data_IF_455639954465
#
_entry.id   IF_455639954465
#
_cell.length_a   1.000
_cell.length_b   1.000
_cell.length_c   1.000
_cell.angle_alpha   90.00
_cell.angle_beta   90.00
_cell.angle_gamma   90.00
#
_symmetry.space_group_name_H-M   'P 1'
#
loop_
_entity.id
_entity.type
_entity.pdbx_description
1 polymer ?
#
# COMPACT_ATOMS: atom_id res chain seq x y z
N UNK A 1 32.05 -17.59 -38.59
CA UNK A 1 32.93 -16.69 -37.98
C UNK A 1 33.22 -16.51 -36.82
N UNK A 2 34.13 -17.08 -36.35
CA UNK A 2 34.65 -17.01 -34.47
C UNK A 2 35.15 -15.84 -34.74
N UNK A 3 34.99 -15.20 -33.52
CA UNK A 3 35.66 -13.77 -33.18
C UNK A 3 36.32 -14.46 -31.54
N UNK A 4 38.02 -14.43 -31.78
CA UNK A 4 38.54 -14.61 -31.27
C UNK A 4 39.33 -13.70 -30.45
N UNK A 5 38.57 -13.28 -28.95
CA UNK A 5 39.48 -11.67 -28.16
C UNK A 5 40.69 -12.66 -27.39
N UNK A 6 41.52 -11.68 -27.10
CA UNK A 6 42.63 -11.74 -27.01
C UNK A 6 43.11 -11.10 -26.03
N UNK A 7 43.68 -12.29 -24.57
CA UNK A 7 44.04 -11.51 -23.74
C UNK A 7 45.53 -11.09 -23.59
N UNK A 8 45.25 -9.62 -22.95
CA UNK A 8 46.89 -9.07 -22.72
C UNK A 8 47.31 -9.07 -21.06
N UNK A 9 48.53 -9.98 -20.61
CA UNK A 9 48.89 -9.89 -19.19
C UNK A 9 50.28 -8.73 -19.88
N UNK A 10 50.07 -8.11 -18.78
CA UNK A 10 51.30 -7.56 -18.35
C UNK A 10 51.48 -7.26 -17.05
N UNK A 11 52.35 -7.92 -16.56
CA UNK A 11 53.33 -7.69 -15.08
C UNK A 11 54.25 -6.91 -15.17
N UNK A 12 54.05 -5.85 -14.49
CA UNK A 12 55.36 -5.20 -13.32
C UNK A 12 55.14 -4.56 -12.02
N UNK A 13 55.84 -5.23 -11.18
CA UNK A 13 55.69 -4.85 -9.76
C UNK A 13 56.60 -3.56 -9.33
N UNK A 14 56.05 -3.02 -8.49
CA UNK A 14 56.53 -2.34 -7.20
C UNK A 14 56.38 -1.62 -6.02
N UNK A 15 56.85 -2.68 -5.01
CA UNK A 15 56.67 -2.87 -3.47
C UNK A 15 57.08 -1.28 -3.01
N UNK A 16 56.53 -0.51 -2.55
CA UNK A 16 56.69 0.37 -1.62
C UNK A 16 55.66 0.20 -0.68
N UNK A 17 55.98 -0.09 0.34
CA UNK A 17 55.33 0.07 1.77
C UNK A 17 55.22 1.76 2.04
N UNK A 18 54.29 2.48 2.33
CA UNK A 18 54.06 3.58 3.24
C UNK A 18 53.06 2.82 4.22
N UNK A 19 54.01 2.92 5.26
CA UNK A 19 52.96 3.06 6.90
C UNK A 19 52.20 4.38 6.42
N UNK A 20 50.93 4.29 6.40
CA UNK A 20 49.55 5.56 6.75
C UNK A 20 49.40 5.13 8.27
N UNK A 21 49.57 5.78 9.15
CA UNK A 21 49.02 5.78 10.06
C UNK A 21 47.78 6.59 10.51
N UNK A 22 46.68 5.85 10.21
CA UNK A 22 45.12 6.24 9.87
C UNK A 22 44.74 6.79 11.64
N UNK A 23 45.17 7.96 11.88
CA UNK A 23 44.28 8.90 13.23
C UNK A 23 42.84 8.26 13.07
N UNK A 24 42.17 8.09 13.84
CA UNK A 24 41.13 7.81 13.76
C UNK A 24 40.48 8.92 14.42
N UNK A 25 40.20 9.68 13.38
CA UNK A 25 39.55 11.12 14.23
C UNK A 25 37.75 10.59 14.53
N UNK A 26 37.54 10.18 15.64
CA UNK A 26 36.42 10.11 16.14
C UNK A 26 35.53 11.47 15.99
N UNK A 27 34.81 10.89 14.91
CA UNK A 27 33.53 12.29 13.80
C UNK A 27 32.50 11.64 15.34
N UNK A 28 32.74 13.04 15.62
CA UNK A 28 31.55 13.24 16.63
C UNK A 28 29.74 13.18 15.97
N UNK A 29 29.19 12.27 16.13
CA UNK A 29 27.88 12.23 15.47
C UNK A 29 27.31 13.62 15.60
N UNK A 30 26.50 13.72 14.48
CA UNK A 30 26.04 14.97 13.99
C UNK A 30 24.55 15.04 14.90
N UNK A 31 24.89 16.37 15.27
CA UNK A 31 23.66 16.61 16.68
C UNK A 31 21.98 16.11 16.04
N UNK A 32 21.48 15.74 17.07
CA UNK A 32 20.20 14.78 16.69
C UNK A 32 19.04 15.51 15.62
N UNK A 33 19.24 15.16 14.38
CA UNK A 33 18.17 16.04 13.78
C UNK A 33 17.15 15.00 14.01
N UNK A 34 16.45 15.95 14.86
CA UNK A 34 14.96 16.23 15.68
C UNK A 34 13.96 15.36 14.34
N UNK A 35 13.52 14.06 14.73
CA UNK A 35 12.93 13.54 13.84
C UNK A 35 11.90 14.23 13.42
N UNK A 36 11.31 14.36 12.11
CA UNK A 36 10.26 15.41 11.55
C UNK A 36 8.89 14.77 12.66
N UNK A 37 8.47 15.70 13.13
CA UNK A 37 7.14 15.06 13.98
C UNK A 37 6.19 15.20 13.04
N UNK A 38 5.33 13.95 13.12
CA UNK A 38 4.42 13.32 12.39
C UNK A 38 3.03 13.10 13.41
N UNK A 39 2.02 13.09 12.89
CA UNK A 39 0.72 12.51 13.76
C UNK A 39 0.31 11.86 13.10
N UNK A 40 0.07 10.17 13.20
CA UNK A 40 -0.58 9.51 12.32
C UNK A 40 -1.90 8.83 13.70
N UNK A 41 -2.73 9.24 12.69
CA UNK A 41 -3.83 8.53 13.31
C UNK A 41 -5.39 8.75 12.34
N UNK A 42 -6.61 7.88 13.28
CA UNK A 42 -7.30 7.88 12.30
C UNK A 42 -8.45 9.17 11.57
N UNK A 43 -8.48 8.79 10.36
CA UNK A 43 -9.42 10.19 10.00
C UNK A 43 -10.74 9.78 9.51
N UNK A 44 -11.52 10.71 8.38
CA UNK A 44 -12.76 10.29 7.73
C UNK A 44 -12.52 9.52 6.63
N UNK A 45 -13.05 8.93 5.72
CA UNK A 45 -12.98 8.63 4.52
C UNK A 45 -13.23 9.93 3.53
N UNK A 46 -13.55 10.91 3.81
CA UNK A 46 -13.97 12.34 3.25
C UNK A 46 -13.04 12.83 3.18
N UNK A 47 -11.87 13.13 4.05
CA UNK A 47 -10.32 13.67 4.20
C UNK A 47 -9.53 12.76 3.41
N UNK A 48 -9.57 11.63 3.10
CA UNK A 48 -8.53 10.90 1.86
C UNK A 48 -9.17 11.12 1.09
N UNK A 49 -10.60 11.49 0.47
CA UNK A 49 -10.54 10.93 -0.82
C UNK A 49 -11.11 12.26 -0.97
N UNK A 50 -10.63 13.81 -0.06
CA UNK A 50 -10.36 14.87 -0.94
C UNK A 50 -9.14 15.03 -0.71
N UNK A 51 -8.18 14.29 -0.66
CA UNK A 51 -6.62 14.23 -0.52
C UNK A 51 -6.28 13.68 -2.06
N UNK A 52 -6.81 12.27 -2.19
CA UNK A 52 -7.32 11.46 -3.54
C UNK A 52 -7.67 12.35 -5.00
N UNK A 53 -8.57 13.29 -4.82
CA UNK A 53 -8.86 13.87 -6.10
C UNK A 53 -8.01 15.40 -6.49
N UNK A 54 -6.71 15.46 -5.34
CA UNK A 54 -5.91 16.57 -5.96
C UNK A 54 -4.74 15.97 -6.11
N UNK A 55 -4.43 14.58 -5.81
CA UNK A 55 -3.18 14.21 -5.75
C UNK A 55 -2.72 12.73 -5.88
N UNK A 56 -4.29 12.11 -6.29
CA UNK A 56 -3.98 10.60 -6.81
C UNK A 56 -4.48 10.56 -8.31
N UNK A 57 -3.66 9.66 -9.67
CA UNK A 57 -3.78 9.55 -10.48
C UNK A 57 -5.52 8.87 -11.07
N UNK A 58 -6.11 8.12 -10.00
CA UNK A 58 -7.50 7.92 -9.94
C UNK A 58 -8.37 8.83 -9.62
N UNK A 59 -8.26 9.46 -8.60
CA UNK A 59 -8.88 11.35 -8.21
C UNK A 59 -9.64 11.24 -7.57
N UNK A 60 -9.75 9.31 -6.71
CA UNK A 60 -11.04 8.84 -5.83
C UNK A 60 -10.26 8.07 -5.11
N UNK A 61 -10.71 8.18 -3.64
CA UNK A 61 -10.62 6.76 -2.89
C UNK A 61 -12.21 5.85 -2.59
N UNK A 62 -12.31 5.17 -3.53
CA UNK A 62 -13.61 3.66 -3.80
C UNK A 62 -14.77 4.20 -2.52
N UNK A 63 -15.75 3.47 -2.82
CA UNK A 63 -16.78 4.10 -1.89
C UNK A 63 -16.95 3.42 -0.51
N UNK A 64 -16.18 2.78 0.01
CA UNK A 64 -15.93 1.46 1.45
C UNK A 64 -14.72 1.96 1.67
N UNK A 65 -14.52 2.49 2.95
CA UNK A 65 -13.34 1.85 3.62
C UNK A 65 -13.48 1.34 5.21
N UNK A 66 -13.08 0.61 5.75
CA UNK A 66 -13.06 -0.19 6.76
C UNK A 66 -12.28 0.71 8.08
N UNK A 67 -10.92 1.08 7.64
CA UNK A 67 -10.18 2.17 8.51
C UNK A 67 -9.59 3.38 7.15
N UNK A 68 -9.67 4.32 7.60
CA UNK A 68 -8.65 5.50 7.02
C UNK A 68 -7.79 6.33 8.04
N UNK A 69 -6.44 5.84 7.52
CA UNK A 69 -5.30 6.77 8.57
C UNK A 69 -5.11 7.95 7.96
N UNK A 70 -4.88 8.90 8.38
CA UNK A 70 -3.95 10.82 8.09
C UNK A 70 -2.85 10.49 8.82
N UNK A 71 -1.83 10.97 8.00
CA UNK A 71 -0.96 12.05 8.18
C UNK A 71 -0.73 13.41 8.71
N UNK A 72 -0.87 14.01 9.53
CA UNK A 72 -0.67 15.44 9.73
C UNK A 72 0.32 15.70 9.64
N UNK A 73 1.00 17.37 9.70
CA UNK A 73 1.93 17.71 10.18
C UNK A 73 1.30 19.46 10.29
N UNK A 74 1.77 19.82 11.36
CA UNK A 74 1.26 21.13 11.59
C UNK A 74 -0.51 21.32 11.42
N UNK A 75 -1.24 20.08 11.82
CA UNK A 75 -2.73 20.20 11.40
C UNK A 75 -3.39 19.55 10.73
N UNK A 76 -2.61 20.15 9.23
CA UNK A 76 -2.92 20.00 8.19
C UNK A 76 -2.46 18.64 7.35
N UNK A 77 -3.83 17.97 7.13
CA UNK A 77 -3.11 16.44 6.79
C UNK A 77 -2.42 16.40 5.18
N UNK A 78 -1.04 15.65 5.44
CA UNK A 78 -0.34 15.26 4.03
C UNK A 78 -0.18 14.12 3.39
N UNK A 79 -0.69 12.85 3.88
CA UNK A 79 -0.78 11.70 3.84
C UNK A 79 -2.17 10.97 4.28
N UNK A 80 -2.96 10.44 3.24
CA UNK A 80 -3.98 9.67 3.81
C UNK A 80 -3.84 8.12 3.03
N UNK A 81 -4.54 6.75 3.87
CA UNK A 81 -4.60 5.69 3.64
C UNK A 81 -6.25 5.29 3.90
N UNK A 82 -6.51 4.52 3.03
CA UNK A 82 -7.82 3.92 2.74
C UNK A 82 -7.60 2.59 2.84
N UNK A 83 -7.98 2.00 3.82
CA UNK A 83 -8.08 0.02 3.67
C UNK A 83 -9.83 -0.30 4.42
N UNK A 84 -9.84 -1.58 2.70
CA UNK A 84 -11.54 -2.22 3.01
C UNK A 84 -10.72 -3.53 2.58
N UNK A 85 -12.07 -4.45 3.13
CA UNK A 85 -12.02 -5.94 2.49
C UNK A 85 -11.93 -5.68 0.98
N UNK A 86 -11.24 -6.62 0.26
CA UNK A 86 -10.79 -6.95 -1.19
C UNK A 86 -12.35 -7.31 -1.86
N UNK A 87 -12.52 -7.38 -2.97
CA UNK A 87 -13.59 -8.13 -3.46
C UNK A 87 -13.42 -9.83 -3.15
N UNK A 88 -14.57 -10.54 -3.26
CA UNK A 88 -14.42 -12.00 -2.27
C UNK A 88 -13.33 -12.89 -3.91
N UNK A 89 -13.78 -12.63 -4.82
CA UNK A 89 -12.95 -13.29 -5.54
C UNK A 89 -11.14 -12.93 -5.37
N UNK A 90 -10.65 -11.62 -5.25
CA UNK A 90 -9.43 -11.49 -5.28
C UNK A 90 -8.90 -11.95 -3.57
N UNK A 91 -10.05 -11.64 -2.26
CA UNK A 91 -9.46 -12.32 -1.40
C UNK A 91 -8.78 -13.82 -1.68
N UNK A 92 -10.00 -14.65 -2.10
CA UNK A 92 -9.44 -15.73 -2.67
C UNK A 92 -8.29 -16.49 -2.86
N UNK A 93 -8.42 -15.28 -4.31
CA UNK A 93 -6.42 -15.56 -5.01
C UNK A 93 -5.60 -15.26 -3.89
N UNK A 94 -5.49 -14.03 -3.11
CA UNK A 94 -4.75 -14.10 -2.19
C UNK A 94 -4.31 -14.75 -0.45
N UNK A 95 -5.68 -15.31 -0.47
CA UNK A 95 -5.73 -16.39 0.98
C UNK A 95 -7.11 -16.95 1.13
N UNK A 96 -6.39 -18.56 0.12
CA UNK A 96 -8.01 -18.98 -0.07
C UNK A 96 -8.27 -20.10 0.98
N UNK A 97 -7.55 -20.25 2.38
CA UNK A 97 -7.85 -20.84 3.45
C UNK A 97 -8.75 -19.94 4.10
N UNK A 98 -8.31 -18.59 4.17
CA UNK A 98 -9.16 -17.68 4.78
C UNK A 98 -9.76 -16.18 4.29
N UNK A 99 -10.46 -16.17 3.28
CA UNK A 99 -10.27 -14.97 2.34
C UNK A 99 -11.13 -13.78 3.80
N UNK A 100 -11.88 -14.31 4.03
CA UNK A 100 -11.95 -13.14 5.23
C UNK A 100 -11.08 -12.51 6.01
N UNK A 101 -10.21 -13.12 6.25
CA UNK A 101 -8.65 -12.47 6.54
C UNK A 101 -7.62 -11.49 5.78
N UNK A 102 -8.42 -10.75 4.79
CA UNK A 102 -7.75 -10.58 3.65
C UNK A 102 -7.96 -8.85 3.83
N UNK A 103 -7.45 -7.95 3.83
CA UNK A 103 -7.67 -6.58 4.15
C UNK A 103 -6.10 -5.86 3.16
N UNK A 104 -7.54 -5.01 2.25
CA UNK A 104 -6.51 -4.20 0.63
C UNK A 104 -6.80 -2.85 1.03
N UNK A 105 -4.89 -2.38 1.33
CA UNK A 105 -4.57 -1.11 1.09
C UNK A 105 -5.28 -0.63 -0.13
N UNK A 106 -6.54 0.01 -0.58
CA UNK A 106 -7.08 0.37 -1.58
C UNK A 106 -7.03 1.93 -1.86
N UNK A 107 -6.30 2.34 -0.83
CA UNK A 107 -5.78 3.68 -1.66
C UNK A 107 -4.25 4.00 -0.42
N UNK A 108 -3.43 4.68 -1.23
CA UNK A 108 -2.29 5.46 -0.44
C UNK A 108 -2.48 6.66 -1.40
N UNK A 109 -2.29 7.90 -0.68
CA UNK A 109 -1.86 9.46 -1.28
C UNK A 109 -0.72 10.14 -0.52
N UNK A 110 -0.44 11.13 -0.72
CA UNK A 110 0.44 12.14 -0.40
C UNK A 110 0.95 13.21 -1.05
N UNK A 111 0.29 14.47 -0.35
CA UNK A 111 1.03 15.66 -1.13
C UNK A 111 2.15 15.13 -1.45
N UNK A 112 2.67 15.97 -2.74
CA UNK A 112 4.13 16.31 -3.28
C UNK A 112 5.38 16.16 -1.92
N UNK A 113 6.72 15.39 -2.40
CA UNK A 113 7.19 15.26 -1.33
C UNK A 113 8.21 16.61 -0.59
N UNK A 114 8.30 18.15 -1.89
CA UNK A 114 8.36 18.84 -1.50
C UNK A 114 7.56 20.11 -0.68
N UNK A 115 6.59 19.51 -0.70
CA UNK A 115 5.19 20.11 0.41
C UNK A 115 4.89 19.42 1.63
N UNK A 116 6.03 18.80 2.38
CA UNK A 116 5.67 18.14 3.61
C UNK A 116 6.92 17.62 4.09
N UNK A 117 7.28 17.49 5.22
CA UNK A 117 8.34 17.50 6.08
C UNK A 117 8.07 16.01 6.57
N UNK A 118 7.58 15.28 6.30
CA UNK A 118 7.40 13.55 6.18
C UNK A 118 7.95 13.34 4.86
N UNK A 119 9.64 12.57 4.41
CA UNK A 119 10.50 12.16 3.77
C UNK A 119 10.01 10.62 2.88
N UNK A 120 9.29 10.29 3.81
CA UNK A 120 9.18 8.91 3.84
C UNK A 120 7.99 8.10 4.18
N UNK A 121 6.44 7.90 3.47
CA UNK A 121 5.22 7.50 3.51
C UNK A 121 5.20 6.17 4.20
N UNK A 122 6.55 5.40 3.97
CA UNK A 122 6.67 4.08 4.13
C UNK A 122 6.70 3.88 5.67
N UNK A 123 7.20 4.54 6.52
CA UNK A 123 7.16 4.94 7.72
C UNK A 123 6.16 4.94 8.76
N UNK A 124 4.94 5.73 8.24
CA UNK A 124 3.26 5.49 9.10
C UNK A 124 2.86 4.62 8.48
N UNK A 125 3.00 3.91 6.80
CA UNK A 125 2.65 2.46 6.50
C UNK A 125 3.07 1.51 7.70
N UNK A 126 3.87 1.51 7.68
CA UNK A 126 4.32 0.48 8.00
C UNK A 126 3.76 0.30 10.22
N UNK A 127 3.66 1.29 10.42
CA UNK A 127 2.70 1.67 11.96
C UNK A 127 1.21 1.15 11.78
N UNK A 128 0.39 1.68 10.79
CA UNK A 128 -0.37 0.90 10.43
C UNK A 128 -0.80 -0.34 9.82
N UNK A 129 -0.13 -1.02 9.51
CA UNK A 129 -0.08 -2.10 9.28
C UNK A 129 0.30 -3.52 10.35
N UNK A 130 1.18 -2.62 11.40
CA UNK A 130 1.37 -3.28 13.00
C UNK A 130 -0.17 -2.85 13.59
N UNK A 131 -0.78 -2.05 13.55
CA UNK A 131 -1.69 -1.79 14.34
C UNK A 131 -3.29 -2.67 14.20
N UNK A 132 -3.10 -3.06 12.35
CA UNK A 132 -4.42 -3.65 11.63
C UNK A 132 -3.86 -5.61 12.32
N UNK A 133 -2.60 -5.59 12.16
CA UNK A 133 -2.31 -7.06 12.67
C UNK A 133 -2.58 -7.21 14.18
N UNK A 134 -1.84 -6.77 14.90
CA UNK A 134 -2.31 -6.67 16.22
C UNK A 134 -3.81 -6.61 16.57
N UNK A 135 -4.67 -6.41 15.87
CA UNK A 135 -5.97 -6.37 16.57
C UNK A 135 -6.46 -7.95 15.65
N UNK A 136 -5.57 -8.50 15.19
CA UNK A 136 -5.94 -10.27 15.15
C UNK A 136 -6.99 -10.78 13.20
N UNK A 137 -7.61 -9.74 13.03
CA UNK A 137 -8.75 -10.00 12.54
C UNK A 137 -8.03 -9.45 11.10
N UNK A 138 -7.02 -9.37 10.55
CA UNK A 138 -6.33 -9.22 9.19
C UNK A 138 -5.06 -10.13 9.04
N UNK A 139 -4.74 -11.32 9.07
CA UNK A 139 -3.38 -11.79 9.01
C UNK A 139 -2.99 -11.47 7.61
N UNK A 140 -3.55 -11.19 6.35
CA UNK A 140 -3.14 -11.05 5.49
C UNK A 140 -3.26 -9.58 4.86
N UNK A 141 -2.36 -9.14 4.96
CA UNK A 141 -2.73 -7.44 4.32
C UNK A 141 -2.41 -7.86 2.39
N UNK A 142 -2.73 -6.52 1.67
CA UNK A 142 -2.69 -6.89 -0.02
C UNK A 142 -2.86 -5.41 -0.28
N UNK A 143 -1.87 -5.06 -1.23
CA UNK A 143 -2.14 -3.42 -1.96
C UNK A 143 -1.86 -3.91 -3.69
N UNK A 144 -1.90 -3.19 -4.48
CA UNK A 144 -1.59 -3.14 -5.93
C UNK A 144 -0.91 -1.56 -6.30
N UNK A 145 0.04 -1.47 -7.06
CA UNK A 145 0.63 -0.32 -7.69
C UNK A 145 0.58 -0.54 -9.27
N UNK A 146 0.14 0.15 -9.18
CA UNK A 146 0.15 0.56 -11.38
C UNK A 146 1.24 1.27 -11.66
N UNK A 147 1.83 0.21 -12.46
CA UNK A 147 3.27 0.54 -13.38
C UNK A 147 2.74 1.14 -14.26
N UNK A 148 1.84 1.61 -15.02
CA UNK A 148 1.15 2.40 -16.02
C UNK A 148 1.24 3.89 -15.00
N UNK A 149 0.74 3.94 -14.15
CA UNK A 149 0.96 5.52 -13.65
C UNK A 149 2.80 5.63 -12.94
N UNK A 150 3.71 4.88 -13.60
CA UNK A 150 4.74 5.49 -12.35
C UNK A 150 5.25 4.56 -11.36
N UNK A 151 3.97 3.93 -10.40
CA UNK A 151 4.49 2.93 -9.35
C UNK A 151 5.32 2.05 -9.07
N UNK A 152 6.39 2.32 -8.89
CA UNK A 152 7.53 1.00 -8.58
C UNK A 152 6.89 0.15 -7.35
N UNK A 153 6.08 0.93 -6.35
CA UNK A 153 6.10 0.07 -5.72
C UNK A 153 7.04 0.32 -4.16
N UNK A 154 7.64 0.75 -4.33
CA UNK A 154 9.13 1.32 -3.71
C UNK A 154 8.71 0.95 -2.26
N UNK A 155 7.38 2.33 -2.10
CA UNK A 155 7.03 2.58 -0.95
C UNK A 155 6.69 1.27 0.22
N UNK A 156 6.15 0.04 -0.75
CA UNK A 156 5.64 -1.43 -0.15
C UNK A 156 6.73 -2.15 -0.01
N UNK A 157 7.66 -2.04 -0.62
CA UNK A 157 9.26 -2.67 -0.40
C UNK A 157 9.46 -2.56 0.48
N UNK A 158 9.70 -0.96 1.02
CA UNK A 158 10.65 -0.25 2.26
C UNK A 158 9.06 -0.84 3.47
N UNK A 159 8.32 -0.82 3.63
CA UNK A 159 7.25 -1.45 4.25
C UNK A 159 7.40 -2.76 4.93
N UNK A 160 7.99 -3.95 4.41
CA UNK A 160 8.20 -5.21 3.98
C UNK A 160 6.88 -6.08 3.82
N UNK A 161 6.15 -5.31 2.65
CA UNK A 161 5.60 -6.34 1.79
C UNK A 161 6.51 -7.16 0.64
N UNK A 162 5.69 -8.31 0.23
CA UNK A 162 6.38 -9.06 -1.06
C UNK A 162 5.70 -8.63 -2.01
N UNK A 163 6.48 -8.83 -2.99
CA UNK A 163 5.86 -8.43 -4.41
C UNK A 163 5.84 -9.85 -4.91
N UNK A 164 4.21 -10.20 -5.52
CA UNK A 164 3.93 -11.50 -5.52
C UNK A 164 3.26 -11.80 -7.23
N UNK A 165 2.23 -11.84 -7.54
CA UNK A 165 1.90 -11.88 -9.12
C UNK A 165 1.69 -9.91 -9.91
N UNK A 166 1.35 -10.32 -10.87
CA UNK A 166 1.54 -8.94 -12.11
C UNK A 166 0.29 -9.84 -13.07
N UNK A 167 -0.46 -8.65 -12.86
CA UNK A 167 -1.80 -8.94 -13.66
C UNK A 167 -1.86 -7.63 -14.92
N UNK A 168 -2.44 -7.77 -16.16
CA UNK A 168 -2.94 -6.63 -16.86
C UNK A 168 -4.30 -6.08 -16.91
N UNK A 169 -4.56 -5.31 -16.39
CA UNK A 169 -6.00 -4.48 -16.17
C UNK A 169 -6.21 -3.44 -17.62
N UNK A 170 -7.08 -3.54 -17.88
CA UNK A 170 -7.79 -2.27 -18.60
C UNK A 170 -7.98 -0.58 -17.39
N UNK A 171 -7.96 -0.06 -18.21
CA UNK A 171 -8.48 1.52 -17.41
C UNK A 171 -9.28 2.13 -18.73
N UNK A 172 -10.06 2.88 -17.74
CA UNK A 172 -10.93 4.20 -18.65
C UNK A 172 -10.74 5.05 -18.04
N UNK A 173 -11.30 6.26 -18.98
CA UNK A 173 -10.62 7.71 -18.89
C UNK A 173 -12.00 8.30 -18.34
N UNK A 174 -11.84 8.98 -17.40
CA UNK A 174 -13.48 10.25 -17.10
C UNK A 174 -13.08 11.49 -17.86
N UNK A 175 -13.98 12.19 -17.73
CA UNK A 175 -14.42 13.31 -18.63
C UNK A 175 -13.00 14.41 -18.31
N UNK A 176 -12.77 14.42 -16.91
CA UNK A 176 -11.62 15.18 -16.41
C UNK A 176 -10.15 14.60 -17.08
N UNK A 177 -10.02 13.45 -17.45
CA UNK A 177 -9.12 12.72 -17.34
C UNK A 177 -8.56 12.07 -16.70
N UNK A 178 -9.04 11.77 -15.34
CA UNK A 178 -8.52 10.62 -14.57
C UNK A 178 -8.84 9.31 -15.18
N UNK A 179 -8.43 8.74 -14.73
CA UNK A 179 -8.41 6.87 -14.89
C UNK A 179 -9.26 6.46 -13.83
N UNK A 180 -10.33 5.85 -14.27
CA UNK A 180 -11.20 4.49 -13.82
C UNK A 180 -11.13 2.87 -13.87
N UNK A 181 -10.86 2.33 -12.83
CA UNK A 181 -10.62 0.93 -12.76
C UNK A 181 -11.89 0.57 -13.65
N UNK A 182 -13.25 0.97 -13.61
CA UNK A 182 -14.37 0.19 -13.83
C UNK A 182 -14.63 1.43 -14.73
N UNK A 183 -15.30 0.38 -15.66
CA UNK A 183 -16.52 0.95 -17.28
C UNK A 183 -17.47 1.67 -16.87
N UNK A 184 -17.86 1.79 -15.52
CA UNK A 184 -19.21 2.51 -14.99
C UNK A 184 -18.96 3.17 -13.98
N UNK A 185 -18.68 4.37 -14.55
CA UNK A 185 -18.23 5.63 -13.32
C UNK A 185 -20.14 5.96 -12.79
N UNK A 186 -20.48 5.05 -11.55
CA UNK A 186 -21.68 5.00 -10.74
C UNK A 186 -21.98 6.65 -10.02
N UNK A 187 -21.20 7.72 -10.83
CA UNK A 187 -21.60 8.84 -9.79
C UNK A 187 -22.58 9.51 -10.60
N UNK A 188 -22.65 9.48 -11.35
CA UNK A 188 -24.11 10.14 -11.63
C UNK A 188 -25.43 9.52 -12.40
N UNK A 189 -26.30 9.19 -11.64
CA UNK A 189 -27.54 8.35 -12.27
C UNK A 189 -27.73 7.81 -13.07
N UNK A 190 -27.06 7.92 -13.91
CA UNK A 190 -26.97 7.54 -15.33
C UNK A 190 -25.44 6.34 -16.04
N UNK A 191 -25.78 5.59 -16.29
CA UNK A 191 -24.65 4.79 -16.74
C UNK A 191 -23.69 5.30 -17.97
N UNK A 192 -23.39 6.62 -17.30
CA UNK A 192 -21.94 6.64 -18.36
C UNK A 192 -20.95 5.64 -18.75
N UNK A 193 -20.82 5.24 -19.82
CA UNK A 193 -20.17 4.47 -20.51
C UNK A 193 -18.43 5.17 -20.64
N UNK A 194 -17.69 4.92 -20.15
CA UNK A 194 -16.20 5.61 -19.72
C UNK A 194 -15.61 5.18 -21.40
N UNK A 195 -14.58 6.09 -22.10
CA UNK A 195 -13.87 5.33 -23.10
C UNK A 195 -12.79 4.79 -22.06
N UNK A 196 -12.84 3.62 -23.31
CA UNK A 196 -11.40 2.73 -23.11
C UNK A 196 -10.18 3.48 -23.09
N UNK A 197 -9.33 3.55 -21.91
CA UNK A 197 -8.05 4.45 -22.32
C UNK A 197 -7.02 3.61 -22.44
N UNK A 198 -7.17 1.86 -22.47
CA UNK A 198 -6.19 0.99 -22.41
C UNK A 198 -5.97 -0.12 -21.68
N UNK A 199 -4.48 -0.18 -21.67
CA UNK A 199 -4.40 -1.16 -20.43
C UNK A 199 -2.89 -0.99 -19.99
N UNK A 200 -3.26 -1.29 -18.23
CA UNK A 200 -2.09 -1.40 -17.67
C UNK A 200 -1.34 -2.22 -16.72
N UNK A 201 -0.49 -2.65 -16.28
CA UNK A 201 0.32 -3.43 -15.07
C UNK A 201 -0.07 -3.40 -13.90
N UNK A 202 -0.75 -3.87 -13.17
CA UNK A 202 -0.63 -4.03 -11.78
C UNK A 202 -0.20 -5.36 -11.08
N UNK A 203 0.65 -4.92 -10.45
CA UNK A 203 1.53 -5.34 -9.40
C UNK A 203 1.22 -5.71 -8.10
N UNK A 204 1.11 -7.11 -7.58
CA UNK A 204 0.07 -7.16 -6.23
C UNK A 204 1.33 -7.13 -5.37
N UNK A 205 1.56 -6.61 -4.23
CA UNK A 205 2.10 -6.70 -3.05
C UNK A 205 1.26 -7.45 -1.97
N UNK A 206 1.79 -8.47 -0.67
CA UNK A 206 0.98 -9.13 -0.12
C UNK A 206 2.07 -9.18 0.92
N UNK A 207 1.72 -8.86 2.46
CA UNK A 207 2.24 -8.93 3.58
C UNK A 207 1.12 -9.76 4.91
N UNK A 208 2.63 -10.73 4.88
CA UNK A 208 1.24 -12.09 5.82
C UNK A 208 1.90 -12.25 7.16
N UNK A 209 1.01 -11.96 8.22
CA UNK A 209 1.56 -11.83 9.83
C UNK A 209 1.65 -13.03 10.27
N UNK A 210 1.60 -13.74 9.62
CA UNK A 210 1.62 -15.51 10.22
C UNK A 210 2.04 -16.21 8.76
N UNK A 211 2.57 -17.57 8.82
CA UNK A 211 3.30 -18.61 7.64
C UNK A 211 2.04 -18.34 6.76
N UNK A 212 1.90 -18.52 6.02
CA UNK A 212 0.67 -19.23 4.68
C UNK A 212 -0.09 -20.54 5.47
N UNK A 213 -0.77 -21.22 5.10
CA UNK A 213 -1.69 -21.59 5.70
C UNK A 213 -2.60 -21.94 7.31
N UNK A 214 -1.72 -20.81 7.98
CA UNK A 214 -2.34 -20.40 9.55
C UNK A 214 -2.89 -19.61 9.33
N UNK A 215 -3.37 -18.72 8.36
CA UNK A 215 -4.43 -17.23 8.48
C UNK A 215 -5.46 -17.43 9.24
N UNK A 216 -5.70 -18.58 8.79
CA UNK A 216 -7.25 -19.62 9.84
C UNK A 216 -7.20 -19.48 11.11
N UNK A 217 -6.42 -20.25 11.72
CA UNK A 217 -6.26 -20.33 13.09
C UNK A 217 -5.67 -19.18 13.48
N UNK A 218 -5.25 -18.16 12.73
CA UNK A 218 -5.09 -17.18 13.42
C UNK A 218 -6.15 -15.98 13.31
N UNK A 219 -7.13 -15.97 12.73
CA UNK A 219 -8.00 -15.26 12.98
C UNK A 219 -9.27 -16.11 13.60
N UNK A 220 -9.04 -17.20 13.68
CA UNK A 220 -10.39 -18.18 14.72
C UNK A 220 -9.34 -17.45 16.72
N UNK A 221 -8.37 -17.95 17.00
CA UNK A 221 -7.81 -16.85 18.15
C UNK A 221 -8.18 -15.39 18.35
N UNK A 222 -8.61 -14.89 16.85
CA UNK A 222 -8.71 -13.29 17.28
C UNK A 222 -10.28 -13.08 17.57
N UNK A 223 -10.68 -12.67 18.91
CA UNK A 223 -11.65 -12.31 19.90
C UNK A 223 -12.84 -11.74 18.78
N UNK A 224 -13.13 -11.69 17.57
CA UNK A 224 -13.75 -11.30 16.34
C UNK A 224 -15.27 -12.20 15.86
N UNK A 225 -16.17 -11.22 16.65
CA UNK A 225 -17.56 -11.80 15.85
C UNK A 225 -17.76 -11.01 14.69
N UNK A 226 -18.61 -12.46 14.00
CA UNK A 226 -19.16 -11.41 12.47
C UNK A 226 -20.22 -11.33 12.85
N UNK A 227 -20.82 -10.21 12.65
CA UNK A 227 -22.56 -9.57 13.07
C UNK A 227 -23.06 -9.18 11.90
N UNK A 228 -23.91 -9.48 11.20
CA UNK A 228 -25.00 -8.95 10.40
C UNK A 228 -24.88 -7.33 10.84
N UNK A 229 -24.82 -6.38 9.67
CA UNK A 229 -25.09 -5.21 9.94
C UNK A 229 -27.02 -5.21 9.33
N UNK A 230 -27.42 -4.61 10.99
CA UNK A 230 -29.07 -4.42 10.21
C UNK A 230 -29.18 -3.43 9.07
N UNK A 231 -30.12 -3.56 8.04
CA UNK A 231 -31.01 -3.29 7.30
C UNK A 231 -29.99 -3.03 5.81
N UNK A 232 -28.74 -3.28 6.03
CA UNK A 232 -27.36 -3.30 4.94
C UNK A 232 -27.32 -4.71 4.09
N UNK A 233 -28.23 -4.45 3.09
CA UNK A 233 -27.98 -6.26 2.04
C UNK A 233 -26.97 -5.73 0.80
N UNK A 234 -26.22 -6.70 -0.07
CA UNK A 234 -25.20 -5.81 -1.13
C UNK A 234 -26.46 -5.99 -2.33
N UNK A 235 -25.85 -5.76 -3.57
CA UNK A 235 -27.15 -5.80 -4.70
C UNK A 235 -27.31 -7.22 -4.96
N UNK A 236 -26.39 -8.24 -4.42
CA UNK A 236 -26.56 -9.62 -4.70
C UNK A 236 -27.76 -10.16 -3.96
N UNK A 237 -28.08 -9.47 -2.85
CA UNK A 237 -28.95 -9.89 -1.99
C UNK A 237 -28.79 -10.75 -0.67
N UNK A 238 -27.32 -10.66 -0.58
CA UNK A 238 -26.75 -11.22 1.05
C UNK A 238 -26.38 -9.80 1.95
N UNK A 239 -26.91 -10.27 3.33
CA UNK A 239 -26.46 -9.41 4.17
C UNK A 239 -24.88 -8.74 4.38
N UNK A 240 -24.59 -7.88 4.51
CA UNK A 240 -23.43 -6.60 4.58
C UNK A 240 -23.21 -7.29 6.19
N UNK A 241 -21.86 -7.49 6.74
CA UNK A 241 -21.61 -7.79 7.62
C UNK A 241 -20.82 -6.46 8.20
N UNK A 242 -20.81 -6.26 9.61
CA UNK A 242 -19.23 -5.75 10.26
C UNK A 242 -19.04 -6.98 11.24
N UNK A 243 -17.85 -6.32 11.75
CA UNK A 243 -16.66 -7.26 12.66
C UNK A 243 -16.61 -6.21 14.16
N UNK A 244 -17.13 -7.18 15.09
CA UNK A 244 -17.51 -6.56 16.55
C UNK A 244 -15.97 -7.69 17.28
N UNK A 245 -15.40 -6.44 18.26
CA UNK A 245 -14.35 -7.38 19.29
C UNK A 245 -15.17 -7.51 20.49
N UNK A 246 -15.26 -8.71 20.80
CA UNK A 246 -15.72 -9.27 22.06
C UNK A 246 -15.23 -8.19 23.02
N UNK A 247 -15.49 -7.40 23.67
CA UNK A 247 -15.62 -6.72 25.46
C UNK A 247 -15.49 -7.51 26.30
N UNK A 248 -14.19 -8.18 26.74
CA UNK A 248 -14.57 -8.73 27.70
C UNK A 248 -14.34 -7.81 28.56
#
# INVERSE_FOLDING_TARGET
MAFKSKVIVSSDGNSTNHHNECESQKKTPPPSSIAPSYDLRKCSLEEVRDLCSRHHGYGTAGGVAVYCFGVYEEGRIVAGYAWQPPPPGAARAVCPEAPGGVLSLSRMVAVPRDERALKHVSTPLRRQMRILIDRGRWPVLVTYSDEGQGHTGHVYKCSGWEKTTRARRAYYIRSDGTRSSNYNDGKTGGLQHLEKGGHTWMQRWEHHACPRGLALQHMQNALWKRVPVPGKVWRSGNPSFTYIQDSQ
#
